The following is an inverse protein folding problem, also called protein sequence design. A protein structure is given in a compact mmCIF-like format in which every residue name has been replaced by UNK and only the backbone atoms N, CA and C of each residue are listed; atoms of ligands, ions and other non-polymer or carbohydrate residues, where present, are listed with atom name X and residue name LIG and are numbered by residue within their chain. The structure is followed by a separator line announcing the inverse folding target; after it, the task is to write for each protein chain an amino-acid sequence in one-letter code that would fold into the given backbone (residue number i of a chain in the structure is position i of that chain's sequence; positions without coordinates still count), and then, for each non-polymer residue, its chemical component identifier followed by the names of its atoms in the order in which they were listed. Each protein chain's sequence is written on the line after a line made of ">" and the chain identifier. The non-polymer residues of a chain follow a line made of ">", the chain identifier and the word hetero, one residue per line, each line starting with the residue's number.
data_IF_628434661485
#
_entry.id   IF_628434661485
#
_cell.length_a   1.000
_cell.length_b   1.000
_cell.length_c   1.000
_cell.angle_alpha   90.00
_cell.angle_beta   90.00
_cell.angle_gamma   90.00
#
_symmetry.space_group_name_H-M   'P 1'
#
loop_
_entity.id
_entity.type
_entity.pdbx_description
1 polymer ?
#
# COMPACT_ATOMS: atom_id res chain seq x y z
N UNK A 1 13.59 -5.21 -19.00
CA UNK A 1 12.79 -5.92 -17.60
C UNK A 1 13.33 -7.07 -17.58
N UNK A 2 13.15 -8.03 -16.01
CA UNK A 2 14.37 -9.00 -16.33
C UNK A 2 12.71 -9.94 -15.28
N UNK A 3 12.78 -11.23 -15.77
CA UNK A 3 12.34 -12.10 -14.39
C UNK A 3 13.55 -12.55 -13.36
N UNK A 4 13.21 -12.02 -11.94
CA UNK A 4 13.91 -12.81 -10.71
C UNK A 4 14.20 -14.17 -11.02
N UNK A 5 13.62 -14.87 -10.98
CA UNK A 5 13.13 -16.64 -11.36
C UNK A 5 14.46 -17.37 -12.65
N UNK A 6 13.89 -16.40 -13.76
CA UNK A 6 14.35 -17.13 -15.02
C UNK A 6 15.32 -16.47 -15.75
N UNK A 7 15.58 -15.18 -15.69
CA UNK A 7 16.59 -14.17 -15.88
C UNK A 7 15.86 -13.64 -17.63
N UNK A 8 14.90 -14.42 -17.85
CA UNK A 8 14.48 -14.13 -19.79
C UNK A 8 13.87 -12.51 -19.87
N UNK A 9 15.06 -12.39 -20.74
CA UNK A 9 14.84 -10.21 -20.81
C UNK A 9 13.04 -10.01 -21.91
N UNK A 10 12.61 -10.85 -22.46
CA UNK A 10 11.42 -10.95 -23.26
C UNK A 10 10.38 -11.47 -22.86
N UNK A 11 10.35 -12.11 -21.48
CA UNK A 11 9.15 -13.25 -20.97
C UNK A 11 8.54 -12.37 -20.25
N UNK A 12 8.53 -10.63 -20.11
CA UNK A 12 7.61 -10.00 -19.10
C UNK A 12 6.52 -9.48 -19.56
N UNK A 13 5.27 -9.77 -19.60
CA UNK A 13 4.21 -9.38 -19.85
C UNK A 13 3.21 -7.61 -18.27
N UNK A 14 2.69 -7.18 -18.62
CA UNK A 14 2.13 -6.62 -17.88
C UNK A 14 0.64 -6.96 -17.53
N UNK A 15 0.69 -6.70 -16.33
CA UNK A 15 -0.51 -7.30 -15.50
C UNK A 15 -1.18 -6.61 -14.50
N UNK A 16 -2.65 -6.38 -14.48
CA UNK A 16 -3.35 -5.45 -13.95
C UNK A 16 -3.59 -6.04 -12.36
N UNK A 17 -3.00 -5.78 -11.56
CA UNK A 17 -2.83 -5.81 -10.05
C UNK A 17 -3.94 -5.69 -9.39
N UNK A 18 -4.69 -6.49 -8.25
CA UNK A 18 -5.92 -5.75 -8.01
C UNK A 18 -6.17 -5.01 -7.04
N UNK A 19 -6.92 -4.41 -6.40
CA UNK A 19 -7.12 -3.27 -5.35
C UNK A 19 -7.61 -3.53 -4.35
N UNK A 20 -7.96 -4.95 -3.93
CA UNK A 20 -8.68 -5.63 -2.71
C UNK A 20 -6.76 -6.18 -2.27
N UNK A 21 -6.81 -6.77 -1.11
CA UNK A 21 -5.78 -7.77 -0.72
C UNK A 21 -6.47 -7.61 0.95
N UNK A 22 -5.70 -8.49 1.77
CA UNK A 22 -5.34 -8.66 3.09
C UNK A 22 -4.21 -7.89 3.70
N UNK A 23 -4.28 -7.61 5.07
CA UNK A 23 -3.36 -6.68 5.47
C UNK A 23 -2.22 -7.86 6.24
N UNK A 24 -0.77 -8.26 5.37
CA UNK A 24 -0.15 -8.76 5.95
C UNK A 24 0.79 -8.38 6.96
N UNK A 25 1.27 -7.07 7.25
CA UNK A 25 1.64 -6.44 8.83
C UNK A 25 1.43 -5.30 8.84
N UNK A 26 1.83 -4.73 9.90
CA UNK A 26 1.99 -3.19 9.46
C UNK A 26 2.57 -2.59 11.04
N UNK A 27 2.99 -1.42 11.35
CA UNK A 27 3.36 -0.66 12.29
C UNK A 27 2.55 0.89 12.41
N UNK A 28 2.25 1.57 13.54
CA UNK A 28 2.13 2.55 13.88
C UNK A 28 3.03 3.22 14.29
N UNK A 29 3.27 4.50 13.41
CA UNK A 29 5.13 5.70 13.20
C UNK A 29 4.19 6.72 14.28
N UNK A 30 4.66 6.90 15.56
CA UNK A 30 4.56 7.94 16.10
C UNK A 30 5.07 9.01 15.94
N UNK A 31 6.41 8.76 15.33
CA UNK A 31 7.65 9.74 14.68
C UNK A 31 7.05 10.30 13.52
N UNK A 32 6.82 9.95 12.27
CA UNK A 32 5.97 10.56 10.92
C UNK A 32 5.36 11.74 11.24
N UNK A 33 6.09 12.98 10.40
CA UNK A 33 5.39 13.85 10.57
C UNK A 33 3.95 13.89 9.54
N UNK A 34 3.00 14.00 10.09
CA UNK A 34 1.51 13.67 9.37
C UNK A 34 0.66 14.22 9.89
N UNK A 35 -0.64 15.20 9.54
CA UNK A 35 -1.85 15.64 9.77
C UNK A 35 -2.51 15.06 10.77
N UNK A 36 -2.31 13.41 10.43
CA UNK A 36 -3.24 12.47 11.25
C UNK A 36 -2.19 11.33 12.01
N UNK A 37 -1.61 11.48 12.76
CA UNK A 37 -0.70 10.78 13.50
C UNK A 37 -1.65 9.69 14.20
N UNK A 38 -0.79 8.36 14.45
CA UNK A 38 0.01 7.81 13.87
C UNK A 38 -0.14 7.79 12.69
N UNK A 39 0.48 7.61 11.88
CA UNK A 39 0.89 6.74 10.35
C UNK A 39 0.70 5.05 10.42
N UNK A 40 -0.07 4.31 10.41
CA UNK A 40 0.02 3.19 10.38
C UNK A 40 0.50 2.91 9.02
N UNK A 41 1.55 2.50 8.52
CA UNK A 41 2.03 1.84 7.81
C UNK A 41 1.72 0.68 7.30
N UNK A 42 1.21 0.08 6.33
CA UNK A 42 0.73 -1.65 6.03
C UNK A 42 1.56 -1.91 5.03
N UNK A 43 1.87 -3.35 4.88
CA UNK A 43 2.53 -4.32 3.55
C UNK A 43 0.92 -5.07 3.44
N UNK A 44 0.61 -4.98 2.09
CA UNK A 44 -1.02 -5.64 1.96
C UNK A 44 -0.59 -6.67 1.00
N UNK A 45 -1.13 -7.55 0.71
CA UNK A 45 -0.99 -9.02 0.31
C UNK A 45 -2.59 -8.59 -0.75
N UNK A 46 -2.40 -8.77 -1.91
CA UNK A 46 -3.33 -8.09 -2.98
C UNK A 46 -4.18 -9.64 -3.54
N UNK A 47 -5.11 -9.87 -3.54
CA UNK A 47 -5.77 -10.79 -3.97
C UNK A 47 -4.68 -11.14 -5.99
N UNK A 48 -4.73 -12.21 -5.86
CA UNK A 48 -3.99 -12.41 -7.32
C UNK A 48 -2.37 -12.33 -7.58
N UNK A 49 -1.89 -11.90 -6.09
CA UNK A 49 -0.68 -11.90 -6.23
C UNK A 49 -0.08 -10.36 -6.34
N UNK A 50 0.96 -10.25 -5.32
CA UNK A 50 2.17 -9.07 -5.57
C UNK A 50 1.45 -8.31 -3.89
N UNK A 51 2.40 -7.88 -3.40
CA UNK A 51 2.67 -7.42 -2.36
C UNK A 51 3.25 -6.04 -2.16
N UNK A 52 2.51 -5.14 -1.56
CA UNK A 52 2.40 -3.47 -1.41
C UNK A 52 2.54 -3.07 0.01
N UNK A 53 3.82 -1.82 0.13
CA UNK A 53 3.52 -1.34 0.89
C UNK A 53 2.59 0.18 1.14
N UNK A 54 2.06 0.57 1.77
CA UNK A 54 1.11 1.81 1.62
C UNK A 54 0.95 2.00 3.14
N UNK A 55 0.40 3.57 3.35
CA UNK A 55 -0.23 3.74 4.91
C UNK A 55 -1.56 3.69 4.36
N UNK A 56 -2.31 3.22 5.67
CA UNK A 56 -3.42 3.14 5.90
C UNK A 56 -4.51 4.75 6.33
N UNK A 57 -5.38 4.54 5.71
CA UNK A 57 -6.19 5.93 5.91
C UNK A 57 -8.06 5.34 6.51
N UNK A 58 -8.73 6.01 6.77
CA UNK A 58 -10.00 5.54 7.51
C UNK A 58 -10.14 4.31 8.52
N UNK A 59 -8.97 4.61 9.12
CA UNK A 59 -9.32 3.46 10.04
C UNK A 59 -8.57 4.37 11.11
N UNK A 60 -9.32 3.71 12.86
CA UNK A 60 -8.06 4.16 14.21
C UNK A 60 -7.32 3.12 14.18
N UNK A 61 -6.13 3.05 14.94
CA UNK A 61 -4.61 2.51 14.64
C UNK A 61 -5.05 1.93 15.53
N UNK A 62 -6.10 1.42 16.24
CA UNK A 62 -5.91 0.92 17.58
C UNK A 62 -7.44 -0.43 17.11
N UNK A 63 -7.63 0.15 16.10
CA UNK A 63 -8.48 -1.08 15.27
C UNK A 63 -7.64 -2.11 14.05
N UNK A 64 -6.59 -1.68 13.76
CA UNK A 64 -5.95 -2.49 12.88
C UNK A 64 -5.43 -3.86 12.88
N UNK A 65 -5.97 -4.78 12.66
CA UNK A 65 -5.60 -5.96 12.67
C UNK A 65 -5.12 -7.04 11.50
N UNK A 66 -3.51 -8.12 11.62
CA UNK A 66 -3.45 -8.68 10.66
C UNK A 66 -4.29 -9.33 9.88
N UNK A 67 -4.01 -9.45 8.71
CA UNK A 67 -5.43 -10.23 8.24
C UNK A 67 -6.60 -9.48 7.90
N UNK A 68 -6.70 -8.27 8.08
CA UNK A 68 -8.12 -8.09 7.98
C UNK A 68 -8.50 -7.17 6.41
N UNK A 69 -9.60 -7.40 5.97
CA UNK A 69 -9.67 -7.09 4.47
C UNK A 69 -9.47 -5.28 3.74
N UNK A 70 -8.35 -5.24 3.23
CA UNK A 70 -8.21 -3.50 2.69
C UNK A 70 -8.69 -3.37 1.34
N UNK A 71 -8.95 -2.24 0.43
CA UNK A 71 -8.90 -1.93 -0.98
C UNK A 71 -8.44 -0.66 -0.44
N UNK A 72 -7.54 -0.52 -1.91
CA UNK A 72 -6.59 0.32 -2.51
C UNK A 72 -7.35 1.74 -2.64
N UNK A 73 -7.18 2.76 -2.22
CA UNK A 73 -7.46 4.22 -2.67
C UNK A 73 -6.75 5.03 -3.35
N UNK A 74 -7.08 5.96 -3.79
CA UNK A 74 -5.81 6.99 -5.20
C UNK A 74 -6.25 8.32 -4.06
N UNK A 75 -4.90 8.77 -3.13
CA UNK A 75 -5.17 9.74 -2.48
C UNK A 75 -3.60 10.28 -2.54
N UNK A 76 -3.90 11.42 -2.46
CA UNK A 76 -2.64 12.57 -2.19
C UNK A 76 -1.81 11.99 -0.94
N UNK A 77 -0.46 12.18 -1.74
CA UNK A 77 0.51 11.55 -0.37
C UNK A 77 1.43 12.43 0.07
N UNK A 78 1.45 13.49 -0.60
CA UNK A 78 2.46 14.83 -0.49
C UNK A 78 2.47 16.21 -1.73
N UNK A 79 3.30 17.08 -1.20
CA UNK A 79 3.31 17.77 -2.21
C UNK A 79 4.42 18.63 -2.19
N UNK A 80 5.73 18.27 -3.22
CA UNK A 80 6.71 18.42 -3.92
C UNK A 80 6.86 18.60 -5.04
N UNK A 81 7.80 19.65 -5.18
CA UNK A 81 8.10 20.66 -6.33
C UNK A 81 7.04 21.70 -7.63
N UNK A 82 5.93 21.96 -6.12
CA UNK A 82 4.80 22.96 -7.03
C UNK A 82 3.84 21.65 -7.86
N UNK A 83 3.94 20.46 -6.97
CA UNK A 83 3.03 19.17 -7.92
C UNK A 83 2.31 18.65 -6.67
N UNK A 84 1.32 18.12 -6.97
CA UNK A 84 0.28 17.19 -5.63
C UNK A 84 0.31 15.73 -6.06
N UNK A 85 1.09 15.11 -5.30
CA UNK A 85 1.74 13.73 -5.67
C UNK A 85 0.81 12.79 -5.41
N UNK A 86 0.09 12.09 -5.64
CA UNK A 86 -1.21 11.28 -5.57
C UNK A 86 -0.64 9.83 -5.68
N UNK A 87 -1.03 8.78 -4.76
CA UNK A 87 -0.60 7.39 -4.91
C UNK A 87 -1.69 6.64 -4.25
N UNK A 88 -1.18 5.27 -4.47
CA UNK A 88 -2.47 4.21 -3.49
C UNK A 88 -2.10 4.54 -1.93
N UNK A 89 -3.01 5.07 -1.27
CA UNK A 89 -3.16 4.07 -0.08
C UNK A 89 -4.01 3.09 -0.02
N UNK A 90 -4.07 2.51 1.58
CA UNK A 90 -4.98 1.17 1.72
C UNK A 90 -6.04 1.99 2.78
N UNK A 91 -7.01 1.24 2.60
CA UNK A 91 -8.46 1.32 3.45
C UNK A 91 -9.06 0.07 4.17
N UNK A 92 -9.87 0.28 4.88
CA UNK A 92 -10.70 -0.94 5.69
C UNK A 92 -11.49 -1.37 4.70
N UNK A 93 -12.44 -2.50 4.22
CA UNK A 93 -13.34 -2.49 3.43
C UNK A 93 -14.14 -2.22 4.07
#
# INVERSE_FOLDING_TARGET
>A
RLCVECADPNGLEEVKLARRGRLFTFTNDYLTESPDPPVTHAVVDLDGGGRLYVQLTDCEPERVEIDMPLELTFRKIHEAGGFNNYFWKARPQ
#
